data_IF_451357045724
#
_entry.id   IF_451357045724
#
_cell.length_a   1.000
_cell.length_b   1.000
_cell.length_c   1.000
_cell.angle_alpha   90.00
_cell.angle_beta   90.00
_cell.angle_gamma   90.00
#
_symmetry.space_group_name_H-M   'P 1'
#
loop_
_entity.id
_entity.type
_entity.pdbx_description
1 polymer ?
#
# COMPACT_ATOMS: atom_id res chain seq x y z
N UNK A 1 9.80 -19.48 23.32
CA UNK A 1 8.34 -18.94 22.36
C UNK A 1 9.66 -18.76 20.92
N UNK A 2 9.70 -19.75 20.20
CA UNK A 2 10.01 -19.70 19.02
C UNK A 2 9.47 -18.18 18.08
N UNK A 3 10.18 -17.34 17.58
CA UNK A 3 9.78 -16.21 17.22
C UNK A 3 9.03 -16.76 15.56
N UNK A 4 7.83 -16.26 15.43
CA UNK A 4 6.77 -17.04 14.28
C UNK A 4 7.42 -15.81 13.02
N UNK A 5 8.62 -16.48 12.53
CA UNK A 5 8.89 -15.91 11.65
C UNK A 5 8.12 -15.65 10.39
N UNK A 6 7.60 -14.36 10.20
CA UNK A 6 6.12 -14.11 9.25
C UNK A 6 6.83 -13.84 8.12
N UNK A 7 7.13 -15.19 7.19
CA UNK A 7 7.83 -14.75 5.60
C UNK A 7 7.34 -13.56 5.17
N UNK A 8 7.60 -12.68 4.39
CA UNK A 8 7.56 -11.49 3.97
C UNK A 8 6.52 -12.13 2.22
N UNK A 9 5.30 -11.33 2.13
CA UNK A 9 4.79 -11.43 0.48
C UNK A 9 5.11 -11.50 -0.39
N UNK A 10 5.14 -11.95 -1.23
CA UNK A 10 6.11 -11.39 -2.80
C UNK A 10 4.40 -10.82 -3.68
N UNK A 11 4.75 -9.83 -4.22
CA UNK A 11 3.38 -9.39 -5.25
C UNK A 11 4.52 -9.01 -6.29
N UNK A 12 3.64 -9.20 -7.61
CA UNK A 12 4.38 -8.48 -8.74
C UNK A 12 2.83 -7.17 -9.05
N UNK A 13 3.53 -6.29 -9.80
CA UNK A 13 3.00 -5.13 -10.06
C UNK A 13 2.95 -5.13 -11.44
N UNK A 14 1.55 -5.03 -12.38
CA UNK A 14 1.91 -4.92 -13.66
C UNK A 14 0.47 -3.60 -13.80
N UNK A 15 0.97 -2.32 -14.78
CA UNK A 15 0.53 -1.03 -14.74
C UNK A 15 0.42 -0.93 -16.57
N UNK A 16 -0.51 -1.03 -17.01
CA UNK A 16 -0.79 -1.52 -18.32
C UNK A 16 -1.50 0.48 -18.54
N UNK A 17 -1.06 1.14 -19.84
CA UNK A 17 -1.76 2.07 -20.62
C UNK A 17 -3.46 1.66 -21.00
N UNK A 18 -4.43 1.90 -21.13
CA UNK A 18 -5.29 1.71 -21.75
C UNK A 18 -5.87 2.94 -22.74
N UNK A 19 -5.59 2.54 -23.60
CA UNK A 19 -5.96 4.07 -25.09
C UNK A 19 -7.41 3.21 -25.32
N UNK A 20 -8.07 4.61 -26.02
CA UNK A 20 -9.12 4.72 -26.69
C UNK A 20 -9.31 3.07 -27.31
N UNK A 21 -8.23 3.04 -28.00
CA UNK A 21 -8.48 1.28 -29.22
C UNK A 21 -8.48 0.05 -28.17
N UNK A 22 -8.43 0.63 -27.31
CA UNK A 22 -8.07 -0.88 -25.96
C UNK A 22 -7.04 -1.67 -26.77
N UNK A 23 -6.06 -0.86 -26.74
CA UNK A 23 -4.46 -1.67 -27.34
C UNK A 23 -3.57 -1.08 -25.86
N UNK A 24 -2.97 -2.09 -25.72
CA UNK A 24 -1.54 -1.64 -24.66
C UNK A 24 -0.72 -1.04 -25.13
N UNK A 25 -0.66 0.46 -24.96
CA UNK A 25 0.40 1.37 -25.40
C UNK A 25 1.67 1.08 -24.46
N UNK A 26 1.86 0.71 -23.73
CA UNK A 26 2.36 0.39 -22.70
C UNK A 26 2.59 -0.10 -21.15
N UNK A 27 3.47 -0.69 -21.01
CA UNK A 27 3.58 -0.95 -19.58
C UNK A 27 4.80 -1.73 -18.62
N UNK A 28 4.37 -1.30 -17.56
CA UNK A 28 5.25 -1.06 -16.52
C UNK A 28 5.24 -2.60 -15.40
N UNK A 29 6.60 -3.42 -15.51
CA UNK A 29 5.98 -4.16 -14.79
C UNK A 29 7.38 -4.55 -13.22
N UNK A 30 6.72 -4.67 -12.21
CA UNK A 30 7.83 -4.55 -11.23
C UNK A 30 7.73 -5.38 -10.34
N UNK A 31 8.35 -5.94 -9.17
CA UNK A 31 8.02 -7.23 -8.17
C UNK A 31 8.35 -6.16 -6.43
N UNK A 32 7.78 -6.58 -5.48
CA UNK A 32 8.07 -6.25 -4.28
C UNK A 32 7.65 -6.78 -3.34
N UNK A 33 8.46 -7.15 -2.03
CA UNK A 33 7.70 -7.76 -0.79
C UNK A 33 7.30 -6.94 0.49
N UNK A 34 6.35 -7.56 0.84
CA UNK A 34 5.36 -6.92 2.11
C UNK A 34 5.21 -7.64 3.04
N UNK A 35 5.62 -7.54 4.32
CA UNK A 35 4.99 -7.87 5.68
C UNK A 35 3.96 -8.20 5.68
N UNK A 36 3.13 -7.13 5.42
CA UNK A 36 1.33 -7.16 5.41
C UNK A 36 1.09 -7.71 4.34
N UNK A 37 -0.37 -8.42 4.21
CA UNK A 37 -1.37 -8.87 3.19
C UNK A 37 -1.92 -7.95 2.48
N UNK A 38 -1.72 -7.23 1.63
CA UNK A 38 -2.20 -6.67 0.36
C UNK A 38 -3.82 -6.28 0.26
N UNK A 39 -4.00 -8.15 0.32
CA UNK A 39 -5.78 -8.20 0.07
C UNK A 39 -6.15 -7.99 1.46
N UNK A 40 -5.71 -8.33 2.27
CA UNK A 40 -6.56 -8.52 3.58
C UNK A 40 -6.54 -6.62 4.18
N UNK A 41 -5.69 -5.84 3.43
CA UNK A 41 -5.26 -4.26 3.87
C UNK A 41 -6.75 -3.76 2.89
N UNK A 42 -6.79 -4.16 1.39
CA UNK A 42 -7.60 -3.94 0.52
C UNK A 42 -8.83 -3.92 1.19
N UNK A 43 -9.01 -5.39 1.45
CA UNK A 43 -10.33 -5.59 2.43
C UNK A 43 -10.87 -4.94 3.29
N UNK A 44 -10.34 -4.80 3.97
CA UNK A 44 -10.70 -3.93 5.55
C UNK A 44 -10.86 -2.35 5.17
N UNK A 45 -10.10 -2.08 4.16
CA UNK A 45 -10.24 -0.61 3.47
C UNK A 45 -11.80 -0.59 2.91
N UNK A 46 -12.15 -1.26 2.08
CA UNK A 46 -13.00 -1.35 1.57
C UNK A 46 -14.38 -1.71 2.88
N UNK A 47 -14.40 -1.92 3.50
CA UNK A 47 -15.24 -2.33 4.68
C UNK A 47 -15.73 -1.21 6.09
N UNK A 48 -14.26 -0.66 6.33
CA UNK A 48 -13.91 -0.07 7.37
C UNK A 48 -13.51 1.78 6.91
N UNK A 49 -13.02 1.88 5.98
CA UNK A 49 -12.85 3.42 6.03
C UNK A 49 -13.76 4.55 5.36
N UNK A 50 -14.82 3.74 5.32
CA UNK A 50 -16.04 5.02 4.63
C UNK A 50 -15.89 5.24 3.12
N UNK A 51 -14.73 4.90 2.57
CA UNK A 51 -14.19 4.98 1.15
C UNK A 51 -14.95 3.97 0.11
N UNK A 52 -15.45 4.52 -1.16
CA UNK A 52 -15.83 3.67 -2.33
C UNK A 52 -15.00 2.78 -2.44
N UNK A 53 -15.45 1.63 -2.70
CA UNK A 53 -14.92 0.39 -3.07
C UNK A 53 -13.29 0.23 -4.06
N UNK A 54 -13.49 0.99 -5.05
CA UNK A 54 -12.38 1.01 -5.73
C UNK A 54 -11.58 2.54 -4.99
N UNK A 55 -11.77 3.24 -4.81
CA UNK A 55 -11.18 4.43 -4.15
C UNK A 55 -10.28 3.57 -3.18
N UNK A 56 -10.92 2.77 -1.99
CA UNK A 56 -10.69 2.03 -0.80
C UNK A 56 -9.02 1.25 -1.37
N UNK A 57 -9.39 0.38 -2.63
CA UNK A 57 -8.47 -0.50 -3.53
C UNK A 57 -7.33 0.36 -3.49
N UNK A 58 -7.47 1.58 -4.44
CA UNK A 58 -5.98 2.18 -4.96
C UNK A 58 -5.49 3.30 -3.81
N UNK A 59 -6.19 3.43 -2.58
CA UNK A 59 -5.73 3.86 -1.68
C UNK A 59 -4.64 2.78 -0.57
N UNK A 60 -5.45 1.23 -0.67
CA UNK A 60 -4.66 0.45 0.14
C UNK A 60 -3.43 -0.10 -0.61
N UNK A 61 -3.30 -0.52 -1.78
CA UNK A 61 -2.29 -0.20 -3.22
C UNK A 61 -1.34 0.60 -2.74
N UNK A 62 -1.43 2.28 -2.80
CA UNK A 62 -0.66 3.16 -3.06
C UNK A 62 0.08 2.89 -1.13
N UNK A 63 -0.28 2.94 -0.27
CA UNK A 63 -0.42 2.72 1.05
C UNK A 63 0.95 1.81 1.52
N UNK A 64 1.25 0.75 0.26
CA UNK A 64 1.62 -0.38 0.41
C UNK A 64 2.89 -0.69 -0.36
N UNK A 65 3.27 0.19 -1.56
CA UNK A 65 3.88 0.70 -2.33
C UNK A 65 4.67 1.91 -1.66
N UNK A 66 3.95 2.94 -1.04
CA UNK A 66 5.13 4.32 -0.52
C UNK A 66 4.86 4.09 0.90
N UNK A 67 4.43 3.64 2.05
CA UNK A 67 4.70 3.31 3.20
C UNK A 67 5.98 2.72 3.35
N UNK A 68 6.32 1.13 3.37
CA UNK A 68 7.70 0.45 3.43
C UNK A 68 8.28 1.61 2.95
N UNK A 69 8.92 2.31 1.29
CA UNK A 69 9.69 2.75 0.97
C UNK A 69 9.79 4.08 1.91
N UNK A 70 9.24 4.89 2.13
CA UNK A 70 9.36 5.88 2.99
C UNK A 70 10.09 5.83 4.49
N UNK A 71 9.60 4.10 5.18
CA UNK A 71 10.06 3.94 6.40
C UNK A 71 11.45 3.48 6.62
N UNK A 72 11.98 2.80 4.65
CA UNK A 72 13.52 2.44 4.81
C UNK A 72 13.99 4.04 4.57
N UNK A 73 13.73 4.72 3.79
CA UNK A 73 14.02 5.94 3.25
C UNK A 73 13.50 6.94 4.74
N UNK A 74 13.53 7.13 5.53
CA UNK A 74 12.92 8.02 6.53
C UNK A 74 13.60 9.28 6.55
N UNK A 75 15.54 9.20 6.74
CA UNK A 75 16.06 10.28 6.67
C UNK A 75 16.55 11.36 5.32
N UNK A 76 16.09 10.54 4.28
CA UNK A 76 16.26 11.20 3.18
C UNK A 76 15.19 12.40 2.93
N UNK A 77 16.11 13.58 2.45
CA UNK A 77 15.60 15.11 2.53
C UNK A 77 13.99 14.75 1.75
N UNK A 78 13.73 14.54 0.59
CA UNK A 78 12.28 14.33 0.19
C UNK A 78 11.22 13.72 0.69
N UNK A 79 11.71 12.63 2.06
CA UNK A 79 10.89 12.32 3.02
C UNK A 79 10.66 12.66 4.53
N UNK A 80 11.77 13.30 4.92
CA UNK A 80 12.09 13.41 6.41
C UNK A 80 11.01 14.52 7.10
N UNK A 81 10.69 15.56 6.50
CA UNK A 81 9.61 16.33 7.25
C UNK A 81 7.68 15.94 7.02
N UNK A 82 7.97 14.92 5.60
CA UNK A 82 6.55 14.58 5.25
C UNK A 82 6.64 12.87 6.44
N UNK A 83 7.62 12.68 6.82
CA UNK A 83 7.13 11.40 7.70
C UNK A 83 6.71 11.35 8.95
N UNK A 84 6.36 12.70 9.79
CA UNK A 84 5.91 12.45 10.83
C UNK A 84 4.60 13.13 10.72
N UNK A 85 3.96 13.56 9.27
CA UNK A 85 2.64 13.73 9.02
C UNK A 85 1.87 12.51 8.18
N UNK A 86 2.92 11.97 7.84
CA UNK A 86 2.61 10.29 7.15
C UNK A 86 2.37 9.53 8.20
N UNK A 87 3.06 9.38 9.02
CA UNK A 87 2.67 8.66 10.32
C UNK A 87 1.35 9.21 11.14
N UNK A 88 0.96 10.61 11.49
CA UNK A 88 -0.29 10.61 11.63
C UNK A 88 -1.44 10.43 11.07
N UNK A 89 -1.39 10.33 9.69
CA UNK A 89 -2.14 9.76 9.05
C UNK A 89 -2.74 8.24 8.92
N UNK A 90 -1.07 7.67 9.26
CA UNK A 90 -1.22 6.13 8.77
C UNK A 90 -1.96 5.51 10.29
N UNK A 91 -1.68 6.20 11.45
CA UNK A 91 -2.44 6.31 13.09
C UNK A 91 -3.73 6.17 12.95
N UNK A 92 -4.36 7.09 12.22
CA UNK A 92 -5.62 8.01 12.25
C UNK A 92 -6.25 6.64 11.17
N UNK A 93 -5.38 6.21 9.90
CA UNK A 93 -6.24 4.71 9.55
C UNK A 93 -6.14 3.72 9.65
N UNK A 94 -5.23 3.60 11.11
CA UNK A 94 -5.10 1.95 11.29
C UNK A 94 -6.37 2.01 12.76
N UNK A 95 -6.70 2.83 13.28
CA UNK A 95 -7.74 3.44 13.78
C UNK A 95 -9.12 2.76 13.83
N UNK A 96 -9.35 3.16 12.61
CA UNK A 96 -10.47 2.88 11.86
C UNK A 96 -10.77 1.41 10.76
N UNK A 97 -9.37 0.87 10.34
CA UNK A 97 -9.52 -0.22 9.99
C UNK A 97 -9.00 -1.39 10.35
N UNK A 98 -7.96 -1.26 11.57
CA UNK A 98 -7.50 -2.85 12.22
C UNK A 98 -8.79 -3.05 13.47
N UNK A 99 -9.35 -4.29 13.14
CA UNK A 99 -10.14 -4.82 13.65
C UNK A 99 -9.40 -4.99 14.93
N UNK A 100 -10.57 -4.48 16.12
CA UNK A 100 -10.10 -5.56 17.30
C UNK A 100 -10.24 -7.27 17.67
#
# INVERSE_FOLDING_TARGET
MIPKIRKDKCYRVTIEEITPEQETAQSLVFEFQDREDVFNIVDNLKKKSGLEPETATKVGVALRLLGPVMMANRKHELFADFMPHFKNFMQNLKSKVKSK
#
